data_IF_568965730685
#
_entry.id   IF_568965730685
#
_cell.length_a   1.000
_cell.length_b   1.000
_cell.length_c   1.000
_cell.angle_alpha   90.00
_cell.angle_beta   90.00
_cell.angle_gamma   90.00
#
_symmetry.space_group_name_H-M   'P 1'
#
loop_
_entity.id
_entity.type
_entity.pdbx_description
1 polymer ?
#
# COMPACT_ATOMS: atom_id res chain seq x y z
N UNK A 1 20.15 -3.22 -16.93
CA UNK A 1 21.58 -3.25 -17.64
C UNK A 1 21.45 -3.59 -19.37
N UNK A 2 20.23 -4.48 -19.50
CA UNK A 2 20.10 -4.95 -21.38
C UNK A 2 19.98 -3.75 -22.19
N UNK A 3 19.04 -3.49 -21.30
CA UNK A 3 17.51 -2.12 -21.99
C UNK A 3 18.44 -0.42 -21.93
N UNK A 4 19.39 -0.68 -21.04
CA UNK A 4 20.01 0.26 -21.17
C UNK A 4 21.18 0.08 -21.99
N UNK A 5 21.70 -0.72 -22.39
CA UNK A 5 23.08 -1.37 -23.97
C UNK A 5 22.11 -0.94 -25.08
N UNK A 6 20.89 -1.53 -25.25
CA UNK A 6 20.17 -1.17 -26.58
C UNK A 6 19.91 0.49 -26.45
N UNK A 7 19.52 1.11 -25.04
CA UNK A 7 19.06 2.39 -25.54
C UNK A 7 20.53 3.43 -25.96
N UNK A 8 21.30 2.99 -25.48
CA UNK A 8 22.69 3.79 -25.62
C UNK A 8 23.17 3.38 -27.25
N UNK A 9 23.35 2.27 -27.75
CA UNK A 9 23.62 1.60 -28.84
C UNK A 9 22.57 2.35 -29.91
N UNK A 10 21.32 3.21 -29.61
CA UNK A 10 20.33 3.72 -30.71
C UNK A 10 21.06 4.86 -30.98
N UNK A 11 21.28 5.82 -29.17
CA UNK A 11 21.65 6.84 -29.46
C UNK A 11 22.87 7.59 -30.21
N UNK A 12 24.08 6.28 -30.51
CA UNK A 12 24.98 6.21 -30.75
C UNK A 12 25.14 5.83 -32.31
N UNK A 13 23.67 5.59 -33.12
CA UNK A 13 23.55 5.46 -34.35
C UNK A 13 22.40 6.87 -34.32
N UNK A 14 22.26 7.95 -33.93
CA UNK A 14 21.69 9.19 -34.11
C UNK A 14 20.32 9.23 -33.64
N UNK A 15 19.40 7.97 -33.07
CA UNK A 15 18.36 8.10 -33.18
C UNK A 15 18.20 9.18 -31.52
N UNK A 16 17.00 9.96 -31.95
CA UNK A 16 16.36 10.90 -30.60
C UNK A 16 15.39 9.67 -29.93
N UNK A 17 15.74 10.23 -28.22
CA UNK A 17 14.99 8.76 -27.56
C UNK A 17 14.32 9.56 -26.51
N UNK A 18 12.65 9.28 -26.27
CA UNK A 18 11.99 9.50 -25.19
C UNK A 18 12.00 8.55 -24.51
N UNK A 19 12.49 8.63 -23.10
CA UNK A 19 12.27 7.59 -21.72
C UNK A 19 11.77 7.89 -20.58
N UNK A 20 10.55 7.31 -20.63
CA UNK A 20 9.27 7.95 -19.43
C UNK A 20 9.53 6.55 -18.34
N UNK A 21 9.55 6.95 -17.65
CA UNK A 21 10.26 6.21 -16.41
C UNK A 21 10.14 7.25 -14.67
N UNK A 22 9.33 6.47 -13.63
CA UNK A 22 9.54 7.04 -12.37
C UNK A 22 10.61 6.76 -11.52
N UNK A 23 11.58 6.05 -12.13
CA UNK A 23 12.72 5.22 -11.61
C UNK A 23 13.78 6.70 -11.92
N UNK A 24 13.88 7.50 -10.22
CA UNK A 24 14.93 8.33 -10.89
C UNK A 24 16.24 8.01 -10.95
N UNK A 25 17.00 7.13 -10.67
CA UNK A 25 18.48 6.74 -10.33
C UNK A 25 18.21 6.11 -12.40
N UNK A 26 17.55 5.64 -12.81
CA UNK A 26 17.84 5.03 -14.11
C UNK A 26 17.72 6.53 -15.21
N UNK A 27 16.53 7.79 -14.92
CA UNK A 27 16.65 8.78 -15.70
C UNK A 27 17.66 9.28 -15.55
N UNK A 28 18.40 9.80 -14.07
CA UNK A 28 19.58 10.11 -13.60
C UNK A 28 20.60 9.53 -15.07
N UNK A 29 20.87 8.18 -14.79
CA UNK A 29 21.90 6.84 -15.40
C UNK A 29 21.88 8.00 -16.72
N UNK A 30 20.58 7.78 -17.70
CA UNK A 30 20.79 7.21 -19.38
C UNK A 30 20.45 8.74 -19.69
N UNK A 31 19.53 9.59 -19.11
CA UNK A 31 18.95 10.88 -19.80
C UNK A 31 20.36 11.94 -20.26
N UNK A 32 20.29 12.83 -20.98
CA UNK A 32 21.13 13.66 -21.15
C UNK A 32 20.65 15.47 -20.49
N UNK A 33 19.24 15.14 -21.04
CA UNK A 33 17.96 16.25 -20.42
C UNK A 33 16.52 15.39 -19.24
N UNK A 34 16.50 16.13 -18.62
CA UNK A 34 14.86 15.55 -18.02
C UNK A 34 13.89 16.49 -17.85
N UNK A 35 12.76 16.37 -18.37
CA UNK A 35 11.88 17.24 -18.46
C UNK A 35 10.70 16.64 -17.47
N UNK A 36 10.79 17.78 -16.61
CA UNK A 36 9.44 16.98 -15.11
C UNK A 36 8.44 17.93 -15.36
N UNK A 37 7.83 17.01 -15.43
CA UNK A 37 5.88 17.10 -15.70
C UNK A 37 5.00 16.48 -14.42
N UNK A 38 4.33 17.26 -14.21
CA UNK A 38 3.41 17.61 -12.99
C UNK A 38 1.59 17.91 -13.33
N UNK A 39 0.88 16.42 -12.94
CA UNK A 39 -0.51 16.92 -13.25
C UNK A 39 -0.66 17.65 -14.72
N UNK A 40 -0.59 16.66 -15.98
CA UNK A 40 -0.26 17.15 -16.75
C UNK A 40 0.77 18.63 -17.33
N UNK A 41 0.99 19.17 -16.25
CA UNK A 41 1.77 20.74 -16.94
C UNK A 41 3.18 20.08 -16.91
N UNK A 42 4.28 20.79 -17.72
CA UNK A 42 5.29 21.33 -17.85
C UNK A 42 5.54 22.26 -16.61
N UNK A 43 6.48 21.39 -15.78
CA UNK A 43 7.33 22.05 -14.57
C UNK A 43 8.82 23.09 -14.56
N UNK A 44 9.65 22.03 -15.36
CA UNK A 44 11.19 22.31 -15.74
C UNK A 44 11.48 21.42 -17.03
N UNK A 45 12.78 21.84 -17.46
CA UNK A 45 13.60 20.89 -18.10
C UNK A 45 15.24 21.62 -17.73
N UNK A 46 15.78 20.81 -17.07
CA UNK A 46 17.34 20.84 -17.11
C UNK A 46 18.22 19.61 -17.87
N UNK A 47 19.71 20.16 -17.99
CA UNK A 47 20.55 18.84 -18.04
C UNK A 47 20.45 18.04 -16.81
N UNK A 48 20.65 16.89 -17.14
CA UNK A 48 20.65 15.42 -16.25
C UNK A 48 21.52 15.95 -14.67
N UNK A 49 23.31 16.45 -15.77
CA UNK A 49 23.72 16.70 -14.83
C UNK A 49 23.94 17.47 -13.52
N UNK A 50 22.84 18.46 -13.95
CA UNK A 50 22.78 19.92 -12.80
C UNK A 50 21.40 19.06 -11.99
N UNK A 51 20.79 18.10 -11.49
CA UNK A 51 19.60 17.35 -11.27
C UNK A 51 20.03 16.68 -10.17
N UNK A 52 20.15 16.94 -8.78
CA UNK A 52 19.86 15.38 -7.74
C UNK A 52 18.80 14.65 -7.88
N UNK A 53 18.68 13.43 -7.07
CA UNK A 53 17.52 13.02 -7.32
C UNK A 53 16.32 13.98 -5.89
N UNK A 54 16.75 14.52 -5.33
CA UNK A 54 15.89 15.81 -4.23
C UNK A 54 15.08 16.48 -4.87
N UNK A 55 15.99 17.14 -5.81
CA UNK A 55 15.29 17.90 -6.97
C UNK A 55 14.28 17.78 -7.60
N UNK A 56 15.11 16.26 -8.20
CA UNK A 56 13.51 15.84 -9.12
C UNK A 56 12.72 15.90 -8.57
N UNK A 57 12.32 15.20 -7.21
CA UNK A 57 11.50 15.11 -6.87
C UNK A 57 10.43 16.16 -5.78
N UNK A 58 11.95 16.95 -5.50
CA UNK A 58 10.79 18.67 -5.29
C UNK A 58 9.89 19.12 -6.35
N UNK A 59 10.39 19.19 -7.76
CA UNK A 59 9.74 19.60 -8.48
C UNK A 59 8.46 18.65 -8.85
N UNK A 60 8.90 17.28 -9.15
CA UNK A 60 7.77 16.63 -9.40
C UNK A 60 6.50 16.91 -8.20
N UNK A 61 6.78 16.78 -7.15
CA UNK A 61 5.87 16.93 -5.86
C UNK A 61 5.35 18.44 -5.63
N UNK A 62 6.32 18.91 -5.93
CA UNK A 62 5.86 20.60 -6.43
C UNK A 62 5.83 21.30 -4.59
N UNK A 63 6.84 20.59 -3.75
CA UNK A 63 7.48 21.03 -1.95
C UNK A 63 8.69 20.31 -1.79
N UNK A 64 9.57 20.54 -0.77
CA UNK A 64 10.57 20.31 -0.20
C UNK A 64 10.04 19.03 0.54
N UNK A 65 10.55 17.63 0.23
CA UNK A 65 10.59 16.46 0.90
C UNK A 65 11.73 16.52 1.28
N UNK A 66 11.65 17.47 3.07
CA UNK A 66 12.84 17.06 3.49
C UNK A 66 13.34 15.82 3.79
N UNK A 67 12.36 14.56 4.17
CA UNK A 67 12.26 13.02 4.39
C UNK A 67 11.46 12.52 3.19
N UNK A 68 12.51 11.48 2.76
CA UNK A 68 11.59 10.40 1.66
C UNK A 68 10.28 9.41 2.35
N UNK A 69 10.46 9.85 3.52
CA UNK A 69 9.40 8.88 4.60
C UNK A 69 8.94 9.95 5.50
N UNK A 70 7.81 10.09 6.12
CA UNK A 70 7.22 11.22 7.09
C UNK A 70 7.24 10.86 8.17
N UNK A 71 7.78 11.28 9.12
CA UNK A 71 8.45 11.08 10.73
C UNK A 71 7.58 10.26 11.54
N UNK A 72 7.73 9.50 11.80
CA UNK A 72 7.42 8.36 13.00
C UNK A 72 6.74 8.67 14.50
N UNK A 73 5.87 9.04 14.89
CA UNK A 73 5.59 9.66 16.37
C UNK A 73 4.29 9.00 16.35
N UNK A 74 3.79 7.55 16.01
CA UNK A 74 2.92 6.95 16.56
C UNK A 74 3.33 6.40 17.63
N UNK A 75 2.48 5.58 18.49
CA UNK A 75 2.35 5.40 20.11
C UNK A 75 1.88 3.62 19.86
N UNK A 76 3.20 2.53 20.41
CA UNK A 76 2.81 1.25 20.38
C UNK A 76 2.53 1.11 21.41
N UNK A 77 0.86 0.33 21.48
CA UNK A 77 0.11 0.24 22.63
C UNK A 77 0.59 -1.52 22.43
N UNK A 78 -0.85 -1.82 23.37
CA UNK A 78 -0.69 -3.10 23.61
C UNK A 78 -1.11 -4.22 23.01
N UNK A 79 -0.81 -4.99 22.63
CA UNK A 79 -0.79 -6.50 21.49
C UNK A 79 -2.46 -6.45 21.15
N UNK A 80 -2.92 -6.01 20.10
CA UNK A 80 -4.41 -6.26 19.27
C UNK A 80 -4.71 -7.36 18.71
N UNK A 81 -3.67 -7.69 17.86
CA UNK A 81 -3.72 -9.38 16.88
C UNK A 81 -2.72 -10.10 17.38
N UNK A 82 -3.47 -11.39 17.69
CA UNK A 82 -2.21 -12.51 18.04
C UNK A 82 -2.55 -13.31 17.15
N UNK A 83 -2.04 -13.87 15.65
CA UNK A 83 -2.04 -15.21 15.16
C UNK A 83 -0.94 -15.90 15.97
N UNK A 84 -1.69 -17.07 15.55
CA UNK A 84 -1.04 -18.44 16.26
C UNK A 84 -0.94 -19.78 15.09
N UNK A 85 0.17 -20.15 15.04
CA UNK A 85 0.26 -21.40 14.24
C UNK A 85 -0.61 -21.39 12.87
N UNK A 86 -0.77 -20.69 12.63
CA UNK A 86 -1.33 -20.46 11.03
C UNK A 86 -1.05 -21.23 9.70
N UNK A 87 -1.77 -21.81 8.97
CA UNK A 87 -1.53 -22.84 8.10
C UNK A 87 -2.69 -22.77 7.12
N UNK A 88 -2.33 -22.84 5.70
CA UNK A 88 -2.86 -22.74 4.59
C UNK A 88 -3.47 -23.90 4.37
N UNK A 89 -5.01 -24.13 3.73
CA UNK A 89 -5.54 -24.95 3.05
C UNK A 89 -4.85 -25.81 1.87
N UNK A 90 -5.16 -24.30 1.40
CA UNK A 90 -4.00 -24.44 -0.08
C UNK A 90 -3.47 -23.53 -0.62
N UNK A 91 -2.50 -23.16 0.79
CA UNK A 91 -1.22 -22.38 0.38
C UNK A 91 -0.26 -23.13 0.65
N UNK A 92 1.01 -22.41 0.35
CA UNK A 92 2.11 -22.67 0.80
C UNK A 92 2.40 -21.97 2.51
N UNK A 93 1.13 -21.55 3.41
CA UNK A 93 1.42 -20.68 4.77
C UNK A 93 1.72 -21.98 5.75
N UNK A 94 2.46 -22.27 6.59
CA UNK A 94 3.02 -23.03 7.14
C UNK A 94 3.48 -22.60 8.66
N UNK A 95 2.78 -22.52 9.91
CA UNK A 95 2.81 -22.38 11.04
C UNK A 95 3.41 -21.29 11.18
N UNK A 96 2.53 -20.06 10.75
CA UNK A 96 2.97 -18.64 10.63
C UNK A 96 2.44 -18.35 12.00
N UNK A 97 3.10 -17.65 13.15
CA UNK A 97 2.64 -16.63 14.65
C UNK A 97 3.22 -15.75 14.70
N UNK A 98 2.79 -14.56 14.75
CA UNK A 98 3.41 -13.10 14.85
C UNK A 98 2.12 -12.10 15.92
N UNK A 99 2.26 -11.57 16.42
CA UNK A 99 1.82 -10.25 17.43
C UNK A 99 2.00 -9.33 16.52
N UNK A 100 0.89 -8.64 16.55
CA UNK A 100 0.69 -6.67 16.52
C UNK A 100 -0.28 -5.66 17.12
N UNK A 101 0.43 -4.50 17.37
CA UNK A 101 0.00 -3.99 18.37
C UNK A 101 -0.54 -2.72 17.98
N UNK A 102 -1.21 -2.54 19.07
CA UNK A 102 -2.41 -0.85 18.55
C UNK A 102 -1.31 0.08 18.34
N UNK A 103 -1.68 0.91 17.27
CA UNK A 103 -0.76 2.08 16.54
C UNK A 103 0.38 1.38 15.92
N UNK A 104 0.98 0.27 15.77
CA UNK A 104 2.10 -0.64 14.91
C UNK A 104 1.50 -0.54 13.39
N UNK A 105 2.76 -0.11 12.93
CA UNK A 105 2.92 -0.68 11.77
C UNK A 105 3.49 -1.52 11.46
N UNK A 106 3.21 -2.79 11.54
CA UNK A 106 3.77 -4.18 10.88
C UNK A 106 4.35 -4.12 9.68
N UNK A 107 5.35 -3.99 9.05
CA UNK A 107 5.83 -4.90 7.82
C UNK A 107 5.73 -6.30 7.61
N UNK A 108 5.31 -6.45 6.40
CA UNK A 108 5.92 -8.29 5.97
C UNK A 108 6.92 -7.99 4.56
N UNK A 109 7.86 -8.52 5.09
CA UNK A 109 8.95 -9.14 3.49
C UNK A 109 8.99 -9.93 3.51
N UNK A 110 9.91 -10.11 1.89
CA UNK A 110 9.84 -11.42 1.60
C UNK A 110 10.70 -11.77 -0.05
N UNK A 111 10.38 -12.82 -0.80
CA UNK A 111 10.64 -13.13 -1.98
C UNK A 111 9.29 -12.70 -2.85
N UNK A 112 9.52 -13.12 -3.20
CA UNK A 112 7.72 -13.25 -4.38
C UNK A 112 7.62 -14.90 -4.18
N UNK A 113 6.60 -15.16 -4.13
CA UNK A 113 6.11 -16.27 -3.60
C UNK A 113 6.15 -17.16 -2.08
N UNK A 114 6.56 -16.27 -1.02
CA UNK A 114 7.32 -15.56 -0.09
C UNK A 114 5.68 -16.46 0.85
N UNK A 115 4.24 -16.25 0.27
CA UNK A 115 3.42 -16.61 1.18
C UNK A 115 3.00 -15.08 2.39
N UNK A 116 3.66 -13.59 1.57
CA UNK A 116 3.37 -12.43 1.62
C UNK A 116 1.68 -12.24 1.81
N UNK A 117 1.27 -12.27 0.39
CA UNK A 117 -0.18 -12.24 0.14
C UNK A 117 -0.87 -13.39 0.79
N UNK A 118 -0.79 -14.18 0.38
CA UNK A 118 -1.57 -15.40 1.00
C UNK A 118 -1.81 -15.30 2.58
N UNK A 119 -0.53 -14.56 3.58
CA UNK A 119 -0.85 -14.64 5.01
C UNK A 119 -2.14 -13.44 4.64
N UNK A 120 -2.35 -12.40 4.46
CA UNK A 120 -3.15 -11.41 4.57
C UNK A 120 -4.23 -11.78 4.02
N UNK A 121 -4.70 -12.69 2.75
CA UNK A 121 -5.79 -13.04 2.64
C UNK A 121 -6.04 -14.10 3.51
N UNK A 122 -5.53 -15.00 3.62
CA UNK A 122 -5.84 -15.75 4.93
C UNK A 122 -6.32 -15.26 6.37
N UNK A 123 -5.78 -14.70 7.34
CA UNK A 123 -6.54 -12.99 7.97
C UNK A 123 -7.42 -12.95 7.47
N UNK A 124 -8.10 -12.15 6.14
CA UNK A 124 -8.87 -11.64 6.09
C UNK A 124 -10.10 -12.36 5.86
N UNK A 125 -9.70 -14.23 5.38
CA UNK A 125 -10.82 -15.02 5.42
C UNK A 125 -10.84 -15.24 3.52
N UNK A 126 -10.38 -14.66 2.62
CA UNK A 126 -10.17 -14.99 1.40
C UNK A 126 -10.20 -16.43 1.24
N UNK A 127 -8.94 -17.00 1.57
CA UNK A 127 -8.32 -18.37 1.59
C UNK A 127 -8.65 -18.96 2.76
N UNK A 128 -9.15 -20.47 2.69
CA UNK A 128 -9.51 -21.50 3.79
C UNK A 128 -7.87 -21.63 5.04
N UNK A 129 -8.64 -21.32 6.06
CA UNK A 129 -7.21 -22.33 6.98
C UNK A 129 -7.27 -23.57 7.25
N UNK A 130 -5.88 -24.12 7.01
CA UNK A 130 -6.19 -25.80 7.94
C UNK A 130 -6.23 -25.42 9.44
N UNK A 131 -5.10 -25.00 9.87
CA UNK A 131 -4.96 -24.68 11.28
C UNK A 131 -4.79 -23.38 11.44
N UNK A 132 -4.09 -23.12 13.08
CA UNK A 132 -4.43 -22.10 13.65
C UNK A 132 -5.53 -21.20 13.86
N UNK A 133 -5.19 -19.91 15.08
CA UNK A 133 -5.77 -19.59 15.55
C UNK A 133 -5.93 -17.60 15.87
N UNK A 134 -6.53 -16.88 15.63
CA UNK A 134 -6.80 -15.43 14.93
C UNK A 134 -7.65 -14.82 16.58
N UNK A 135 -7.18 -13.89 16.92
CA UNK A 135 -7.46 -13.38 18.28
C UNK A 135 -7.32 -12.13 18.37
N UNK A 136 -8.01 -10.71 18.35
CA UNK A 136 -8.46 -9.85 18.25
C UNK A 136 -8.70 -9.00 19.69
N UNK A 137 -7.83 -7.95 20.50
CA UNK A 137 -8.64 -7.82 21.56
C UNK A 137 -8.91 -8.34 22.56
N UNK A 138 -7.79 -9.69 22.77
CA UNK A 138 -8.08 -10.80 23.77
C UNK A 138 -9.13 -12.22 23.40
N UNK A 139 -10.08 -11.39 22.09
CA UNK A 139 -11.06 -12.11 21.88
C UNK A 139 -11.10 -13.03 20.47
N UNK A 140 -10.94 -14.55 20.40
CA UNK A 140 -11.01 -15.18 19.26
C UNK A 140 -11.71 -14.65 18.12
N UNK A 141 -11.48 -14.74 17.45
CA UNK A 141 -12.18 -14.22 16.24
C UNK A 141 -11.90 -15.18 14.90
N UNK A 142 -13.34 -15.46 14.44
CA UNK A 142 -13.44 -16.69 13.06
C UNK A 142 -13.72 -15.51 11.93
N UNK A 143 -12.45 -15.28 11.37
CA UNK A 143 -12.85 -15.04 9.82
C UNK A 143 -12.82 -15.87 8.73
N UNK A 144 -13.89 -16.38 8.69
CA UNK A 144 -14.40 -17.69 7.84
C UNK A 144 -14.48 -17.22 6.01
N UNK A 145 -14.81 -15.91 5.77
CA UNK A 145 -15.27 -15.30 5.02
C UNK A 145 -14.69 -13.89 4.76
N UNK A 146 -15.02 -12.79 3.94
CA UNK A 146 -14.72 -11.41 4.08
C UNK A 146 -15.60 -10.62 4.90
N UNK A 147 -16.88 -10.87 4.41
CA UNK A 147 -17.81 -10.33 5.29
C UNK A 147 -17.43 -10.37 6.78
N UNK A 148 -17.27 -11.79 7.79
CA UNK A 148 -17.25 -11.37 8.83
C UNK A 148 -15.77 -10.89 9.21
N UNK A 149 -14.62 -10.25 8.29
CA UNK A 149 -13.63 -10.15 8.74
C UNK A 149 -14.22 -8.61 8.69
N UNK A 150 -14.74 -8.02 7.63
CA UNK A 150 -14.81 -6.39 7.86
C UNK A 150 -16.03 -6.47 9.09
N UNK A 151 -16.74 -7.07 9.78
CA UNK A 151 -18.00 -7.39 10.45
C UNK A 151 -16.87 -7.39 11.85
N UNK A 152 -15.83 -8.10 12.14
CA UNK A 152 -14.39 -7.80 13.06
C UNK A 152 -13.52 -6.93 13.21
N UNK A 153 -13.71 -5.97 12.35
CA UNK A 153 -13.15 -4.54 12.13
C UNK A 153 -11.42 -4.76 11.17
N UNK A 154 -11.49 -5.53 10.34
CA UNK A 154 -10.37 -5.95 9.45
C UNK A 154 -10.85 -5.08 8.17
N UNK A 155 -9.95 -4.72 7.69
CA UNK A 155 -10.19 -4.39 5.93
C UNK A 155 -8.54 -4.81 5.30
N UNK A 156 -9.16 -5.19 4.18
CA UNK A 156 -7.81 -5.80 3.35
C UNK A 156 -7.92 -4.57 1.89
N UNK A 157 -6.85 -4.16 1.15
CA UNK A 157 -6.26 -3.82 0.31
C UNK A 157 -5.62 -4.25 -0.61
N UNK A 158 -5.68 -4.94 -1.82
CA UNK A 158 -5.26 -5.77 -2.14
C UNK A 158 -3.88 -6.14 -3.49
N UNK A 159 -3.16 -6.59 -3.33
CA UNK A 159 -2.03 -6.24 -4.35
C UNK A 159 -2.80 -5.62 -5.92
N UNK A 160 -3.28 -6.31 -6.32
CA UNK A 160 -3.60 -5.89 -8.12
C UNK A 160 -4.79 -4.89 -8.05
N UNK A 161 -4.62 -3.85 -8.12
CA UNK A 161 -5.92 -2.77 -7.64
C UNK A 161 -7.13 -2.57 -8.90
N UNK A 162 -6.61 -3.18 -10.12
CA UNK A 162 -7.15 -3.00 -11.42
C UNK A 162 -8.15 -4.02 -11.40
N UNK A 163 -7.51 -5.31 -10.88
CA UNK A 163 -7.99 -6.65 -10.82
C UNK A 163 -9.16 -6.74 -9.58
N UNK A 164 -8.86 -6.77 -8.82
CA UNK A 164 -9.66 -6.83 -7.45
C UNK A 164 -9.64 -5.63 -6.15
N UNK A 165 -9.05 -4.33 -6.51
CA UNK A 165 -9.04 -3.41 -5.47
C UNK A 165 -10.80 -2.37 -6.30
N UNK A 166 -10.93 -2.25 -7.61
CA UNK A 166 -11.63 -1.43 -7.85
C UNK A 166 -12.79 -1.93 -8.52
N UNK A 167 -14.32 -1.40 -8.22
CA UNK A 167 -14.87 -1.68 -9.75
C UNK A 167 -14.92 -0.69 -10.89
N UNK A 168 -14.54 -1.19 -11.77
CA UNK A 168 -13.88 0.42 -12.92
C UNK A 168 -15.25 1.13 -13.53
N UNK A 169 -16.29 -0.12 -14.03
CA UNK A 169 -17.34 0.71 -14.37
C UNK A 169 -17.96 1.69 -13.39
N UNK A 170 -17.94 1.38 -12.30
CA UNK A 170 -18.28 2.34 -11.17
C UNK A 170 -18.07 3.62 -10.79
N UNK A 171 -18.66 4.60 -10.97
CA UNK A 171 -18.32 5.99 -10.06
C UNK A 171 -17.58 5.68 -8.87
N UNK A 172 -16.65 6.88 -8.47
CA UNK A 172 -15.88 7.03 -6.81
C UNK A 172 -17.44 6.82 -5.98
N UNK A 173 -18.11 7.39 -5.77
CA UNK A 173 -19.29 7.26 -4.45
C UNK A 173 -19.21 5.83 -4.60
N UNK A 174 -19.77 4.73 -5.61
CA UNK A 174 -20.11 3.98 -5.84
C UNK A 174 -18.78 3.08 -5.27
N UNK A 175 -17.83 3.35 -5.31
CA UNK A 175 -16.52 2.59 -5.24
C UNK A 175 -16.23 3.07 -3.53
N UNK A 176 -16.53 4.15 -3.21
CA UNK A 176 -16.08 4.36 -1.81
C UNK A 176 -17.09 3.77 -0.87
N UNK A 177 -18.53 3.51 -0.99
CA UNK A 177 -19.77 3.16 -0.25
C UNK A 177 -19.87 2.04 -0.34
N UNK A 178 -19.34 0.95 -1.11
CA UNK A 178 -20.06 -0.17 -1.43
C UNK A 178 -19.57 -1.09 -0.33
N UNK A 179 -18.91 -1.13 0.75
CA UNK A 179 -18.12 -2.08 1.53
C UNK A 179 -18.72 -1.76 3.03
N UNK A 180 -19.51 -0.52 2.61
CA UNK A 180 -20.48 0.30 4.05
C UNK A 180 -21.98 0.06 3.68
N UNK A 181 -22.92 0.06 2.66
CA UNK A 181 -24.06 0.28 2.11
C UNK A 181 -25.16 0.14 3.00
N UNK A 182 -25.14 -0.50 4.20
CA UNK A 182 -25.38 -0.81 5.37
C UNK A 182 -25.97 0.42 6.10
N UNK A 183 -24.97 1.19 6.20
CA UNK A 183 -24.52 2.80 7.28
C UNK A 183 -25.29 3.69 6.27
N UNK A 184 -25.95 3.19 4.90
CA UNK A 184 -26.72 4.35 3.64
C UNK A 184 -28.45 3.93 3.64
N UNK A 185 -28.71 2.68 4.71
CA UNK A 185 -29.79 1.98 4.30
C UNK A 185 -30.74 2.45 5.59
N UNK A 186 -32.16 3.32 4.42
CA UNK A 186 -33.15 3.63 5.15
C UNK A 186 -34.51 2.67 4.27
N UNK A 187 -35.04 1.66 5.48
CA UNK A 187 -35.69 0.72 5.02
C UNK A 187 -35.50 0.16 3.73
N UNK A 188 -36.02 -0.18 2.79
CA UNK A 188 -35.55 -0.85 1.36
C UNK A 188 -34.67 -0.08 0.24
N UNK A 189 -34.66 1.31 1.11
CA UNK A 189 -33.76 2.24 0.05
C UNK A 189 -32.22 2.77 0.57
N UNK A 190 -31.79 3.37 -0.47
CA UNK A 190 -30.46 3.72 0.07
C UNK A 190 -30.40 5.33 -0.25
N UNK A 191 -29.92 5.99 1.22
CA UNK A 191 -29.95 7.55 1.36
C UNK A 191 -28.64 7.89 0.20
N UNK A 192 -29.15 8.12 -0.72
CA UNK A 192 -28.04 8.86 -2.17
C UNK A 192 -27.29 10.23 -1.09
N UNK A 193 -28.06 11.00 -0.53
CA UNK A 193 -28.03 12.28 -0.14
C UNK A 193 -26.76 12.09 0.75
N UNK A 194 -27.03 11.08 1.89
CA UNK A 194 -25.94 10.82 2.42
C UNK A 194 -24.47 10.23 2.04
N UNK A 195 -24.55 8.97 1.60
CA UNK A 195 -23.45 8.54 -0.22
C UNK A 195 -22.92 9.62 -0.23
N UNK A 196 -23.52 10.87 -1.34
CA UNK A 196 -23.08 11.97 -0.97
C UNK A 196 -22.13 12.53 -0.47
N UNK A 197 -22.72 13.23 0.86
CA UNK A 197 -22.18 13.96 1.35
C UNK A 197 -20.60 13.23 2.28
N UNK A 198 -20.89 12.16 2.72
CA UNK A 198 -19.81 11.37 2.73
C UNK A 198 -18.58 11.08 1.73
N UNK A 199 -18.87 10.75 0.51
CA UNK A 199 -18.00 10.65 -0.18
C UNK A 199 -17.27 12.33 -0.55
N UNK A 200 -17.75 13.36 -0.52
CA UNK A 200 -17.39 14.24 -0.58
C UNK A 200 -16.52 14.37 0.48
N UNK A 201 -16.93 14.37 1.83
CA UNK A 201 -16.13 14.69 2.78
C UNK A 201 -13.99 13.30 2.54
N UNK A 202 -14.77 12.25 2.19
CA UNK A 202 -13.49 11.36 1.54
C UNK A 202 -12.49 12.22 1.05
N UNK A 203 -13.21 12.31 -1.00
CA UNK A 203 -12.30 13.02 -1.22
C UNK A 203 -11.99 14.16 -0.86
N UNK A 204 -12.18 15.13 0.01
CA UNK A 204 -11.60 16.17 0.36
C UNK A 204 -10.72 16.10 1.73
N UNK A 205 -10.56 14.81 2.08
CA UNK A 205 -9.42 14.57 3.46
C UNK A 205 -8.92 13.61 3.42
N UNK A 206 -8.89 12.72 1.81
CA UNK A 206 -7.71 12.38 1.13
C UNK A 206 -7.20 12.74 -0.35
N UNK A 207 -7.46 14.21 -0.20
CA UNK A 207 -7.07 15.05 -1.57
C UNK A 207 -7.09 14.34 -2.53
N UNK A 208 -8.70 13.83 -2.70
CA UNK A 208 -8.86 12.80 -4.07
C UNK A 208 -8.49 13.92 -5.27
N UNK A 209 -8.00 13.76 -6.17
CA UNK A 209 -7.85 14.71 -7.75
C UNK A 209 -8.96 14.28 -8.80
N UNK A 210 -10.07 14.70 -8.37
CA UNK A 210 -11.29 14.04 -9.38
C UNK A 210 -12.04 15.42 -9.36
N UNK A 211 -12.83 15.65 -10.64
CA UNK A 211 -13.67 16.72 -11.38
C UNK A 211 -14.94 17.08 -10.23
N UNK A 212 -15.49 15.24 -9.65
CA UNK A 212 -16.49 15.03 -8.72
C UNK A 212 -16.54 13.46 -8.28
N UNK A 213 -17.89 13.63 -7.74
CA UNK A 213 -17.87 11.67 -7.62
C UNK A 213 -18.29 10.73 -8.73
N UNK A 214 -18.79 11.41 -9.19
CA UNK A 214 -19.81 11.06 -10.50
C UNK A 214 -18.69 10.51 -10.88
N UNK A 215 -17.37 11.14 -11.70
CA UNK A 215 -16.69 10.24 -12.31
C UNK A 215 -16.18 8.87 -11.71
N UNK A 216 -16.03 8.12 -13.18
CA UNK A 216 -15.36 6.62 -13.21
C UNK A 216 -13.93 6.72 -12.39
N UNK A 217 -14.04 5.75 -11.81
CA UNK A 217 -13.07 5.27 -11.36
C UNK A 217 -11.81 4.99 -12.01
N UNK A 218 -11.99 4.61 -13.08
CA UNK A 218 -10.98 3.54 -14.15
C UNK A 218 -10.77 4.90 -14.87
N UNK A 219 -11.21 6.60 -14.76
CA UNK A 219 -10.11 7.53 -15.14
C UNK A 219 -9.28 7.99 -14.78
N UNK A 220 -9.33 7.72 -13.10
CA UNK A 220 -8.32 8.26 -12.03
C UNK A 220 -7.00 8.24 -12.93
N UNK A 221 -5.76 8.71 -12.03
CA UNK A 221 -4.65 8.31 -11.96
C UNK A 221 -4.44 6.76 -10.59
N UNK A 222 -3.35 6.32 -10.65
CA UNK A 222 -3.22 5.18 -9.78
C UNK A 222 -3.07 5.34 -8.50
N UNK A 223 -2.80 6.66 -7.94
CA UNK A 223 -2.74 7.36 -6.89
C UNK A 223 -3.99 7.92 -6.12
N UNK A 224 -4.90 8.47 -7.19
CA UNK A 224 -5.76 8.80 -6.88
C UNK A 224 -7.41 7.76 -6.92
N UNK A 225 -6.74 6.55 -7.37
CA UNK A 225 -7.57 5.18 -7.08
C UNK A 225 -7.43 4.61 -5.68
N UNK A 226 -6.06 4.65 -5.58
CA UNK A 226 -5.81 4.30 -4.22
C UNK A 226 -6.40 4.85 -3.00
N UNK A 227 -6.07 5.99 -3.03
CA UNK A 227 -6.87 7.00 -1.92
C UNK A 227 -8.61 6.55 -1.99
N UNK A 228 -9.18 6.54 -3.11
CA UNK A 228 -11.06 5.92 -3.17
C UNK A 228 -10.88 4.52 -2.50
N UNK A 229 -9.95 3.44 -2.92
CA UNK A 229 -10.04 1.73 -2.36
C UNK A 229 -9.95 2.36 -0.29
N UNK A 230 -8.89 3.04 -0.38
CA UNK A 230 -9.10 3.60 1.20
C UNK A 230 -9.74 4.00 2.04
N UNK A 231 -10.73 4.97 1.22
CA UNK A 231 -11.59 5.67 1.19
C UNK A 231 -12.47 4.68 2.22
N UNK A 232 -12.97 3.65 1.16
CA UNK A 232 -14.08 2.50 1.30
C UNK A 232 -13.74 1.57 2.68
N UNK A 233 -12.53 1.53 2.85
CA UNK A 233 -11.85 0.71 3.50
C UNK A 233 -11.96 1.58 5.26
N UNK A 234 -11.93 2.51 5.08
CA UNK A 234 -11.93 3.61 6.12
C UNK A 234 -13.55 3.55 6.26
N UNK A 235 -14.30 3.57 5.89
CA UNK A 235 -15.82 3.61 6.19
C UNK A 235 -16.02 2.55 6.51
N UNK A 236 -15.60 1.40 6.95
CA UNK A 236 -15.81 0.32 7.53
C UNK A 236 -15.16 0.40 8.79
N UNK A 237 -14.90 1.57 9.58
CA UNK A 237 -14.12 1.60 10.70
C UNK A 237 -13.09 0.42 10.95
N UNK A 238 -12.22 0.42 10.26
CA UNK A 238 -11.47 -0.93 10.55
C UNK A 238 -10.43 -0.66 12.14
N UNK A 239 -10.34 -1.75 13.14
CA UNK A 239 -9.10 -1.56 13.92
C UNK A 239 -8.07 -2.18 13.23
N UNK A 240 -8.09 -3.04 12.18
CA UNK A 240 -7.02 -3.84 11.61
C UNK A 240 -7.09 -3.72 10.02
N UNK A 241 -5.85 -2.68 9.50
CA UNK A 241 -5.54 -2.51 8.12
C UNK A 241 -4.54 -3.50 7.28
N UNK A 242 -5.15 -4.18 6.69
CA UNK A 242 -4.06 -5.29 5.53
C UNK A 242 -4.39 -4.74 4.73
N UNK A 243 -2.73 -3.93 4.28
CA UNK A 243 -2.21 -3.64 3.16
C UNK A 243 -1.30 -4.47 2.05
N UNK A 244 -1.67 -4.83 0.93
CA UNK A 244 -1.01 -5.56 0.30
C UNK A 244 -0.37 -4.21 -1.30
N UNK A 245 0.95 -4.39 -0.67
CA UNK A 245 1.65 -3.49 -1.68
C UNK A 245 0.82 -2.00 -2.23
N UNK A 246 0.72 -1.36 -0.95
CA UNK A 246 -0.66 0.04 -0.89
C UNK A 246 0.05 1.01 -1.82
N UNK A 247 1.27 0.69 -2.47
CA UNK A 247 2.22 2.13 -3.09
C UNK A 247 2.56 1.39 -4.13
N UNK A 248 2.19 0.33 -5.07
CA UNK A 248 2.49 -0.26 -6.04
C UNK A 248 2.07 0.83 -7.25
N UNK A 249 2.75 0.51 -8.07
CA UNK A 249 2.77 1.45 -9.50
C UNK A 249 1.57 3.03 -9.51
N UNK A 250 2.16 3.65 -8.56
CA UNK A 250 2.14 4.82 -8.58
C UNK A 250 3.20 5.86 -7.88
N UNK A 251 3.12 7.08 -8.37
CA UNK A 251 3.96 8.07 -8.37
C UNK A 251 4.51 8.74 -7.04
N UNK A 252 5.55 9.00 -6.84
CA UNK A 252 6.94 9.58 -5.88
C UNK A 252 5.61 10.37 -4.43
N UNK A 253 4.96 10.97 -5.62
CA UNK A 253 4.43 12.48 -5.12
C UNK A 253 2.72 11.70 -3.94
N UNK A 254 2.06 10.89 -5.07
CA UNK A 254 1.09 9.94 -4.27
C UNK A 254 1.81 8.98 -3.36
N UNK A 255 2.76 8.23 -3.59
CA UNK A 255 3.26 7.44 -2.32
C UNK A 255 3.77 7.92 -0.98
N UNK A 256 4.04 9.26 -0.80
CA UNK A 256 4.44 10.17 -0.05
C UNK A 256 3.43 10.50 0.97
N UNK A 257 1.94 10.81 0.02
CA UNK A 257 0.51 10.49 0.48
C UNK A 257 0.03 9.72 1.33
N UNK A 258 0.30 8.81 0.81
CA UNK A 258 -0.52 7.09 1.22
C UNK A 258 0.68 6.61 2.70
N UNK A 259 1.47 6.84 2.45
CA UNK A 259 2.87 6.83 3.64
C UNK A 259 1.83 7.57 4.94
N UNK A 260 1.66 9.07 4.59
CA UNK A 260 1.12 9.56 5.99
C UNK A 260 -0.26 9.46 6.63
N UNK A 261 -0.93 9.36 5.04
CA UNK A 261 -2.16 8.33 5.66
C UNK A 261 -1.71 7.28 6.63
N UNK A 262 -0.41 6.52 6.17
CA UNK A 262 -0.75 4.91 6.75
C UNK A 262 -0.41 5.17 8.24
N UNK A 263 0.54 6.41 8.69
CA UNK A 263 0.79 7.26 9.81
C UNK A 263 -0.32 7.51 10.80
N UNK A 264 -1.03 8.13 10.04
CA UNK A 264 -2.69 9.11 10.57
C UNK A 264 -2.54 7.94 11.25
N UNK A 265 -3.02 6.77 10.75
CA UNK A 265 -3.72 5.69 11.09
C UNK A 265 -3.26 4.67 12.04
N UNK A 266 -1.84 4.57 12.42
CA UNK A 266 -1.43 4.20 13.29
C UNK A 266 -1.52 5.13 14.59
N UNK A 267 -1.25 6.29 14.50
CA UNK A 267 -1.78 7.51 15.46
C UNK A 267 -2.60 7.58 15.60
N UNK A 268 -3.84 7.05 15.49
CA UNK A 268 -5.30 7.41 16.02
C UNK A 268 -5.36 5.75 16.88
N UNK A 269 -4.83 5.07 16.65
CA UNK A 269 -4.36 3.52 17.60
C UNK A 269 -4.78 2.45 16.68
N UNK A 270 -4.87 2.73 15.29
CA UNK A 270 -5.10 1.48 14.34
C UNK A 270 -3.91 1.45 14.16
N UNK A 271 -4.20 -0.36 14.01
CA UNK A 271 -3.01 -1.19 13.69
C UNK A 271 -2.71 -1.82 12.21
N UNK A 272 -1.72 -1.52 11.59
CA UNK A 272 -1.59 -1.73 10.21
C UNK A 272 -0.53 -2.75 9.95
N UNK A 273 -1.31 -3.62 8.91
CA UNK A 273 0.35 -4.57 8.50
C UNK A 273 0.25 -4.57 6.83
N UNK A 274 1.22 -4.11 7.06
CA UNK A 274 1.62 -3.63 5.38
C UNK A 274 2.87 -4.46 4.44
N UNK A 275 2.41 -4.98 3.90
CA UNK A 275 3.49 -5.69 2.75
C UNK A 275 4.07 -5.17 1.71
N UNK A 276 5.24 -4.80 1.40
CA UNK A 276 6.08 -3.86 0.55
C UNK A 276 6.99 -4.79 -0.18
N UNK A 277 7.37 -4.83 -1.36
CA UNK A 277 8.17 -5.65 -2.70
C UNK A 277 9.70 -4.20 -2.67
N UNK A 278 8.59 -3.32 -2.12
CA UNK A 278 10.23 -2.18 -1.93
C UNK A 278 10.54 -1.99 -0.34
N UNK A 279 11.96 -2.72 -0.01
CA UNK A 279 12.45 -3.24 0.99
C UNK A 279 12.33 -1.21 1.68
N UNK A 280 12.99 0.16 1.41
CA UNK A 280 13.20 1.03 1.27
C UNK A 280 12.00 1.78 2.08
N UNK A 281 10.56 1.09 1.36
CA UNK A 281 9.34 1.50 2.26
C UNK A 281 9.45 1.40 3.58
N UNK A 282 9.80 -0.57 3.67
CA UNK A 282 9.37 -0.91 5.02
C UNK A 282 10.60 -0.42 6.12
N UNK A 283 11.37 0.08 5.77
CA UNK A 283 12.93 0.42 6.86
C UNK A 283 12.14 1.78 6.84
N UNK A 284 11.71 2.59 6.12
CA UNK A 284 11.03 3.85 6.10
C UNK A 284 9.57 4.24 6.59
N UNK A 285 9.00 2.94 7.08
CA UNK A 285 7.97 3.49 7.16
C UNK A 285 7.15 3.03 8.34
N UNK A 286 7.97 1.64 8.12
CA UNK A 286 7.35 0.08 9.37
C UNK A 286 8.29 0.70 10.63
N UNK A 287 7.17 -0.13 11.96
CA UNK A 287 8.22 -0.24 13.11
C UNK A 287 8.82 -1.03 13.23
N UNK A 288 7.87 -2.20 12.98
CA UNK A 288 8.77 -3.83 12.97
C UNK A 288 8.73 -4.52 11.24
N UNK A 289 9.46 -5.71 10.88
CA UNK A 289 9.41 -6.13 9.79
C UNK A 289 9.30 -7.42 10.14
N UNK A 290 8.29 -8.35 9.55
CA UNK A 290 8.20 -9.96 9.36
C UNK A 290 9.00 -10.38 8.43
N UNK A 291 9.92 -11.31 8.41
CA UNK A 291 10.51 -11.57 6.96
C UNK A 291 9.59 -13.28 6.52
N UNK A 292 9.03 -13.03 5.58
CA UNK A 292 8.62 -14.25 5.53
C UNK A 292 9.27 -15.34 4.28
N UNK A 293 9.79 -16.18 4.09
CA UNK A 293 10.55 -17.21 3.72
C UNK A 293 9.58 -19.05 3.41
N UNK A 294 9.66 -18.98 2.26
CA UNK A 294 8.82 -20.49 1.78
C UNK A 294 8.22 -20.80 2.81
N UNK A 295 6.69 -19.65 2.74
CA UNK A 295 5.47 -20.01 3.20
C UNK A 295 5.66 -19.80 4.59
N UNK A 296 6.44 -19.89 5.53
CA UNK A 296 6.96 -19.43 6.82
C UNK A 296 7.60 -18.22 7.23
N UNK A 297 6.99 -17.96 8.72
CA UNK A 297 8.01 -16.90 9.34
C UNK A 297 9.77 -17.37 9.71
N UNK A 298 10.38 -16.54 8.83
CA UNK A 298 11.68 -16.68 8.95
C UNK A 298 12.80 -15.54 10.17
N UNK A 299 11.67 -14.72 10.32
CA UNK A 299 12.43 -14.18 11.40
C UNK A 299 11.22 -12.31 11.72
N UNK A 300 12.00 -12.08 12.79
CA UNK A 300 11.18 -10.76 12.98
C UNK A 300 12.34 -9.44 13.38
N UNK A 301 12.48 -8.42 12.69
CA UNK A 301 13.66 -7.36 12.64
C UNK A 301 12.55 -5.90 13.24
N UNK A 302 13.32 -5.31 14.61
CA UNK A 302 13.28 -3.84 14.27
C UNK A 302 13.50 -3.08 12.75
N UNK A 303 12.58 -2.41 12.49
CA UNK A 303 12.82 -1.22 11.24
C UNK A 303 14.15 0.01 11.61
N UNK A 304 14.49 -0.12 12.85
CA UNK A 304 14.79 1.00 12.82
C UNK A 304 16.72 1.03 13.00
N UNK A 305 16.65 -0.35 13.23
CA UNK A 305 17.93 -0.93 13.65
C UNK A 305 18.36 -1.86 12.78
N UNK A 306 17.59 -2.75 11.91
CA UNK A 306 17.98 -3.16 10.38
C UNK A 306 18.16 -3.31 9.52
N UNK A 307 18.78 -3.59 8.36
CA UNK A 307 19.26 -3.11 7.28
C UNK A 307 18.43 -4.30 5.93
N UNK A 308 18.50 -3.69 4.65
CA UNK A 308 18.27 -4.48 3.37
C UNK A 308 18.86 -5.83 3.22
N UNK A 309 20.12 -6.22 3.93
CA UNK A 309 20.83 -7.43 3.72
C UNK A 309 20.30 -8.28 4.55
N UNK A 310 20.40 -7.67 5.69
CA UNK A 310 19.60 -8.68 6.91
C UNK A 310 18.30 -9.47 6.59
N UNK A 311 17.50 -8.60 6.03
CA UNK A 311 15.99 -8.80 5.69
C UNK A 311 15.76 -9.66 4.43
N UNK A 312 17.03 -9.72 3.72
CA UNK A 312 17.17 -10.46 2.40
C UNK A 312 17.91 -11.88 2.78
N UNK A 313 18.79 -12.14 3.69
CA UNK A 313 19.11 -13.29 4.47
C UNK A 313 17.88 -14.15 4.86
N UNK A 314 17.40 -13.13 5.90
CA UNK A 314 15.86 -13.77 5.88
C UNK A 314 15.06 -14.38 5.52
N UNK A 315 15.04 -13.74 4.29
CA UNK A 315 14.17 -14.08 3.19
C UNK A 315 14.56 -15.03 2.36
N UNK A 316 15.77 -15.45 2.01
CA UNK A 316 16.60 -16.48 1.62
C UNK A 316 16.76 -17.79 1.98
N UNK A 317 16.10 -17.74 3.47
CA UNK A 317 16.33 -19.06 4.22
C UNK A 317 15.72 -19.91 3.82
N UNK A 318 14.45 -20.37 3.71
CA UNK A 318 13.61 -21.34 3.33
C UNK A 318 13.60 -21.73 1.54
N UNK A 319 14.31 -21.29 1.11
CA UNK A 319 13.99 -21.52 -0.55
C UNK A 319 15.05 -22.11 -1.34
#
# INVERSE_FOLDING_TARGET
>A
EHLFRIINMLRDRGCGIIYISHKMEEILRISDEVTIMRDGKWIATKAASELTMDEIIKLMVGRELTNRYPEKDNKIGDVLLNVENLSGEYTNLNNVSFQARRGEILGVAGLDGSGRTELLEQIFGITTKKSGKITLDGKEVKNRNPHESIKNGFALLTEERRATGIFGILNIRENTTISSLKKYQTGPFLNKKKMKDTTDEYIKSLRVKTPNQETKISSLSGGNQQKVILARWLLTDPTVLLLDEPTRGIDVGAKYEIYQLILDLAKKGKTVIMVSSEMAELLGVCDKILVMSGGRLSGEVDAKTTNQEEIMTLAAKYV
#
